data_IF_403687520946
#
_entry.id   IF_403687520946
#
_cell.length_a   1.000
_cell.length_b   1.000
_cell.length_c   1.000
_cell.angle_alpha   90.00
_cell.angle_beta   90.00
_cell.angle_gamma   90.00
#
_symmetry.space_group_name_H-M   'P 1'
#
loop_
_entity.id
_entity.type
_entity.pdbx_description
1 polymer ?
#
# COMPACT_ATOMS: atom_id res chain seq x y z
N UNK A 1 15.91 -20.77 60.50
CA UNK A 1 15.61 -22.45 60.88
C UNK A 1 15.17 -22.92 59.84
N UNK A 2 15.79 -23.72 59.31
CA UNK A 2 15.34 -24.54 57.76
C UNK A 2 14.38 -25.23 58.11
N UNK A 3 12.96 -25.44 57.09
CA UNK A 3 12.26 -26.61 57.39
C UNK A 3 12.70 -27.32 55.52
N UNK A 4 12.81 -27.97 55.30
CA UNK A 4 12.81 -29.04 54.22
C UNK A 4 11.53 -29.74 53.81
N UNK A 5 11.25 -30.75 52.61
CA UNK A 5 10.74 -31.92 52.57
C UNK A 5 9.81 -32.11 52.38
N UNK A 6 9.46 -33.02 50.86
CA UNK A 6 8.46 -33.98 50.39
C UNK A 6 6.73 -34.27 50.63
N UNK A 7 6.27 -33.86 49.49
CA UNK A 7 5.62 -35.34 48.92
C UNK A 7 4.49 -35.83 49.59
N UNK A 8 3.30 -36.04 49.19
CA UNK A 8 2.98 -36.68 47.33
C UNK A 8 1.24 -36.85 48.05
N UNK A 9 0.85 -36.24 46.93
CA UNK A 9 -0.69 -36.36 46.63
C UNK A 9 -1.00 -36.25 44.95
N UNK A 10 -0.75 -37.19 44.38
CA UNK A 10 -1.25 -37.81 42.80
C UNK A 10 -2.74 -37.58 42.62
N UNK A 11 -3.47 -37.41 41.91
CA UNK A 11 -5.28 -38.04 41.53
C UNK A 11 -6.13 -37.16 41.44
N UNK A 12 -6.21 -35.92 41.19
CA UNK A 12 -7.52 -36.14 39.73
C UNK A 12 -7.50 -35.03 38.78
N UNK A 13 -7.67 -35.62 37.41
CA UNK A 13 -8.65 -35.00 36.18
C UNK A 13 -7.47 -34.14 35.21
N UNK A 14 -7.34 -34.64 34.12
CA UNK A 14 -7.17 -34.71 32.93
C UNK A 14 -7.16 -33.16 32.39
N UNK A 15 -6.64 -32.83 31.37
CA UNK A 15 -6.76 -32.14 29.97
C UNK A 15 -7.52 -30.30 29.97
N UNK A 16 -6.46 -29.75 29.70
CA UNK A 16 -6.94 -28.90 28.31
C UNK A 16 -5.45 -28.43 28.22
N UNK A 17 -4.32 -28.83 27.15
CA UNK A 17 -3.07 -27.87 26.91
C UNK A 17 -3.77 -26.86 26.43
N UNK A 18 -3.62 -25.37 27.23
CA UNK A 18 -4.22 -23.92 25.88
C UNK A 18 -2.93 -24.15 24.46
N UNK A 19 -3.07 -24.51 23.56
CA UNK A 19 -2.22 -24.55 22.56
C UNK A 19 -2.43 -22.87 22.74
N UNK A 20 -1.07 -22.04 22.58
CA UNK A 20 -0.63 -21.38 22.47
C UNK A 20 -0.10 -21.55 20.78
N UNK A 21 -0.93 -21.04 19.87
CA UNK A 21 -0.68 -21.06 19.03
C UNK A 21 1.30 -20.88 18.67
N UNK A 22 1.98 -21.52 18.33
CA UNK A 22 3.20 -20.98 17.76
C UNK A 22 3.40 -19.84 16.92
N UNK A 23 3.64 -18.22 17.07
CA UNK A 23 3.46 -18.05 15.12
C UNK A 23 3.97 -19.08 14.14
N UNK A 24 3.47 -18.89 13.21
CA UNK A 24 3.84 -19.59 12.15
C UNK A 24 4.82 -18.59 11.65
N UNK A 25 6.09 -19.07 11.25
CA UNK A 25 7.32 -18.57 11.17
C UNK A 25 6.89 -18.08 9.79
N UNK A 26 6.57 -16.37 9.79
CA UNK A 26 6.32 -15.80 8.12
C UNK A 26 7.08 -16.19 7.46
N UNK A 27 6.38 -16.27 6.19
CA UNK A 27 7.23 -16.80 5.22
C UNK A 27 7.94 -15.74 4.52
N UNK A 28 9.34 -15.73 4.02
CA UNK A 28 9.55 -14.66 3.24
C UNK A 28 8.77 -13.97 1.89
N UNK A 29 7.71 -14.57 1.72
CA UNK A 29 6.99 -13.33 1.14
C UNK A 29 6.54 -12.75 1.97
N UNK A 30 5.91 -13.15 3.28
CA UNK A 30 4.92 -11.99 4.01
C UNK A 30 6.01 -11.00 4.47
N UNK A 31 7.09 -11.17 5.26
CA UNK A 31 7.75 -10.25 5.40
C UNK A 31 8.28 -9.08 4.59
N UNK A 32 8.49 -9.42 3.21
CA UNK A 32 8.46 -8.64 2.07
C UNK A 32 7.28 -7.99 1.94
N UNK A 33 6.29 -8.18 1.87
CA UNK A 33 4.89 -7.79 1.42
C UNK A 33 5.06 -6.58 2.63
N UNK A 34 4.57 -7.50 4.28
CA UNK A 34 4.87 -6.23 5.13
C UNK A 34 5.85 -5.05 5.20
N UNK A 35 7.07 -5.19 4.82
CA UNK A 35 7.88 -4.29 4.53
C UNK A 35 7.44 -3.29 3.40
N UNK A 36 6.95 -3.43 2.45
CA UNK A 36 6.59 -2.51 1.17
C UNK A 36 5.46 -1.87 2.02
N UNK A 37 4.76 -2.28 2.26
CA UNK A 37 2.99 -1.98 3.27
C UNK A 37 3.50 -0.83 4.22
N UNK A 38 4.51 -1.67 5.45
CA UNK A 38 4.86 -0.29 6.13
C UNK A 38 5.90 0.44 5.56
N UNK A 39 6.94 0.45 4.44
CA UNK A 39 7.45 1.37 3.49
C UNK A 39 5.98 2.48 3.16
N UNK A 40 5.08 2.05 2.51
CA UNK A 40 3.86 3.16 1.84
C UNK A 40 3.21 3.58 2.88
N UNK A 41 3.14 3.48 3.79
CA UNK A 41 2.30 3.69 5.32
C UNK A 41 2.85 4.81 5.72
N UNK A 42 4.52 5.15 5.67
CA UNK A 42 5.00 5.76 5.97
C UNK A 42 5.47 6.85 5.15
N UNK A 43 5.94 6.48 4.03
CA UNK A 43 6.07 7.84 2.98
C UNK A 43 4.56 8.52 2.80
N UNK A 44 3.01 7.62 2.74
CA UNK A 44 2.06 8.75 2.26
C UNK A 44 1.18 9.17 3.43
N UNK A 45 1.71 8.41 5.04
CA UNK A 45 0.76 8.58 5.75
C UNK A 45 1.06 9.88 6.91
N UNK A 46 0.41 11.06 6.94
CA UNK A 46 0.94 12.04 7.72
C UNK A 46 -0.03 11.99 8.97
N UNK A 47 0.40 12.62 9.91
CA UNK A 47 0.18 12.46 11.29
C UNK A 47 -1.58 13.53 11.29
N UNK A 48 -2.62 12.87 12.04
CA UNK A 48 -3.73 13.07 12.35
C UNK A 48 -4.73 13.33 10.70
N UNK A 49 -4.25 12.35 9.89
CA UNK A 49 -4.73 11.61 8.73
C UNK A 49 -6.05 10.99 9.34
N UNK A 50 -7.55 11.30 8.00
CA UNK A 50 -8.02 10.36 8.49
C UNK A 50 -8.04 9.27 7.44
N UNK A 51 -7.70 7.59 7.57
CA UNK A 51 -7.27 7.13 6.71
C UNK A 51 -8.15 5.49 6.26
N UNK A 52 -8.81 5.57 5.43
CA UNK A 52 -9.95 4.62 5.26
C UNK A 52 -8.66 3.10 4.84
N UNK A 53 -8.89 1.74 4.86
CA UNK A 53 -8.33 0.68 5.01
C UNK A 53 -9.49 -0.35 4.21
N UNK A 54 -9.23 -0.28 2.98
CA UNK A 54 -10.20 -1.04 2.00
C UNK A 54 -9.66 -2.57 2.03
N UNK A 55 -10.37 -3.71 2.29
CA UNK A 55 -10.20 -5.14 2.76
C UNK A 55 -9.24 -5.28 3.79
N UNK A 56 -9.75 -4.36 4.83
CA UNK A 56 -8.70 -4.29 6.43
C UNK A 56 -8.55 -5.45 6.92
N UNK A 57 -9.35 -6.65 6.40
CA UNK A 57 -9.08 -8.16 7.10
C UNK A 57 -9.22 -8.38 8.47
N UNK A 58 -8.80 -9.20 9.35
CA UNK A 58 -9.03 -9.19 10.48
C UNK A 58 -7.75 -9.16 11.40
N UNK A 59 -8.16 -8.07 12.38
CA UNK A 59 -6.94 -8.03 13.93
C UNK A 59 -5.24 -7.43 13.17
N UNK A 60 -5.03 -8.35 12.48
CA UNK A 60 -3.74 -8.27 12.55
C UNK A 60 -2.48 -7.25 12.29
N UNK A 61 -3.22 -6.21 11.66
CA UNK A 61 -2.25 -4.88 11.54
C UNK A 61 -3.28 -3.81 11.78
N UNK A 62 -3.97 -3.90 12.86
CA UNK A 62 -4.31 -2.71 13.58
C UNK A 62 -3.03 -1.27 14.09
N UNK A 63 -2.02 -2.34 14.55
CA UNK A 63 -0.89 -1.23 15.55
C UNK A 63 -0.23 -0.58 13.95
N UNK A 64 -0.12 -0.79 12.68
CA UNK A 64 0.33 -0.77 12.18
C UNK A 64 0.85 1.23 12.22
N UNK A 65 -0.55 1.46 12.14
CA UNK A 65 -1.43 2.92 11.90
C UNK A 65 -0.83 4.00 13.02
N UNK A 66 -0.10 2.96 14.09
CA UNK A 66 0.02 3.66 15.67
C UNK A 66 1.08 4.62 15.23
N UNK A 67 2.17 4.29 14.88
CA UNK A 67 3.51 4.91 14.49
C UNK A 67 2.99 6.08 13.20
N UNK A 68 2.17 5.82 12.21
CA UNK A 68 1.69 7.38 11.85
C UNK A 68 0.78 8.41 12.63
N UNK A 69 0.66 8.04 13.82
CA UNK A 69 -0.13 9.17 14.51
C UNK A 69 -1.45 9.35 14.11
N UNK A 70 -2.25 8.37 12.74
CA UNK A 70 -3.59 9.17 12.80
C UNK A 70 -5.13 9.40 13.19
N UNK A 71 -5.26 10.42 12.93
CA UNK A 71 -6.59 10.86 13.46
C UNK A 71 -7.68 9.96 13.50
N UNK A 72 -8.23 9.45 12.78
CA UNK A 72 -9.16 8.64 12.50
C UNK A 72 -8.76 7.23 11.48
N UNK A 73 -9.45 6.56 11.70
CA UNK A 73 -9.31 5.18 11.06
C UNK A 73 -10.73 4.80 10.42
N UNK A 74 -11.01 4.37 9.53
CA UNK A 74 -12.22 3.50 8.98
C UNK A 74 -11.59 2.20 8.06
N UNK A 75 -12.09 1.12 8.95
CA UNK A 75 -11.85 0.02 8.21
C UNK A 75 -13.54 -0.72 7.76
N UNK A 76 -13.05 -1.12 6.28
CA UNK A 76 -13.77 -1.39 5.33
C UNK A 76 -13.79 -3.00 4.74
N UNK A 77 -14.44 -4.28 5.26
CA UNK A 77 -13.95 -5.44 4.60
C UNK A 77 -15.67 -5.84 4.57
N UNK A 78 -15.00 -7.32 3.31
CA UNK A 78 -16.61 -8.18 3.03
C UNK A 78 -17.00 -8.90 4.39
N UNK A 79 -16.02 -9.52 4.58
CA UNK A 79 -16.43 -10.48 6.09
C UNK A 79 -16.80 -9.61 7.51
N UNK A 80 -18.20 -9.47 7.47
CA UNK A 80 -18.67 -9.88 8.81
C UNK A 80 -17.47 -10.57 10.44
N UNK A 81 -17.15 -11.41 10.33
CA UNK A 81 -16.19 -12.00 11.14
C UNK A 81 -14.85 -11.04 11.23
N UNK A 82 -14.01 -10.71 10.22
CA UNK A 82 -13.23 -9.88 10.22
C UNK A 82 -13.39 -8.25 10.53
N UNK A 83 -14.54 -8.02 10.33
CA UNK A 83 -15.10 -6.47 10.70
C UNK A 83 -14.75 -6.80 12.39
N UNK A 84 -15.75 -7.74 12.94
CA UNK A 84 -15.33 -8.13 14.26
C UNK A 84 -14.57 -8.25 14.94
N UNK A 85 -13.75 -9.18 14.53
CA UNK A 85 -12.08 -9.27 15.01
C UNK A 85 -11.50 -7.95 14.78
N UNK A 86 -11.56 -7.15 13.89
CA UNK A 86 -10.62 -5.55 13.97
C UNK A 86 -11.42 -4.89 15.16
N UNK A 87 -12.65 -5.00 15.19
CA UNK A 87 -13.62 -4.01 16.36
C UNK A 87 -12.96 -4.57 17.69
N UNK A 88 -13.18 -6.25 18.03
CA UNK A 88 -12.36 -6.07 19.71
C UNK A 88 -11.09 -5.60 19.76
N UNK A 89 -10.17 -6.28 18.30
CA UNK A 89 -9.14 -6.17 18.71
C UNK A 89 -8.54 -4.29 19.01
N UNK A 90 -8.95 -3.53 17.88
CA UNK A 90 -9.26 -2.24 18.40
C UNK A 90 -9.79 -2.01 19.84
N UNK A 91 -11.06 -2.55 20.09
CA UNK A 91 -11.71 -1.87 21.42
C UNK A 91 -10.78 -2.19 22.55
N UNK A 92 -9.87 -3.47 22.55
CA UNK A 92 -8.94 -4.26 23.76
C UNK A 92 -7.61 -3.53 23.81
N UNK A 93 -7.30 -2.25 22.56
CA UNK A 93 -5.93 -1.05 22.67
C UNK A 93 -6.76 -0.33 23.21
N UNK A 94 -6.26 0.77 23.67
CA UNK A 94 -6.49 1.62 24.20
C UNK A 94 -6.29 2.62 23.58
N UNK A 95 -6.06 2.85 21.86
CA UNK A 95 -5.86 3.46 20.97
C UNK A 95 -6.25 4.83 21.41
N UNK A 96 -5.11 5.87 20.33
CA UNK A 96 -5.31 7.54 20.89
C UNK A 96 -6.49 8.22 19.58
N UNK A 97 -6.82 7.36 18.85
CA UNK A 97 -7.50 7.87 17.38
C UNK A 97 -8.95 6.68 17.39
N UNK A 98 -9.79 7.19 17.01
CA UNK A 98 -10.83 7.48 16.80
C UNK A 98 -11.12 5.87 16.02
N UNK A 99 -11.93 4.68 15.98
CA UNK A 99 -12.23 3.78 14.92
C UNK A 99 -13.45 3.70 14.49
N UNK A 100 -13.88 3.37 12.96
CA UNK A 100 -15.36 2.78 12.80
C UNK A 100 -14.92 2.14 11.76
N UNK A 101 -15.75 0.75 11.64
CA UNK A 101 -15.85 -0.83 10.76
C UNK A 101 -17.08 -0.81 10.17
N UNK A 102 -16.97 -0.61 9.00
CA UNK A 102 -17.74 -1.43 7.65
C UNK A 102 -18.04 -2.44 7.10
N UNK A 103 -19.27 -3.51 7.07
CA UNK A 103 -18.80 -4.36 6.38
C UNK A 103 -20.19 -4.35 5.09
N UNK A 104 -19.26 -4.15 3.86
CA UNK A 104 -19.30 -3.83 2.62
C UNK A 104 -18.24 -4.43 1.36
N UNK A 105 -18.80 -4.72 0.66
CA UNK A 105 -17.85 -5.69 -0.82
C UNK A 105 -17.43 -3.81 -1.74
N UNK A 106 -16.27 -3.24 -1.40
CA UNK A 106 -15.84 -2.18 -2.32
C UNK A 106 -16.17 -2.23 -4.05
N UNK A 107 -16.61 -3.59 -4.30
CA UNK A 107 -16.83 -3.57 -5.81
C UNK A 107 -17.68 -3.87 -6.74
N UNK A 108 -18.86 -4.61 -5.22
CA UNK A 108 -20.32 -4.79 -5.89
C UNK A 108 -21.26 -3.81 -5.39
N UNK A 109 -21.10 -3.25 -3.69
CA UNK A 109 -22.05 -2.67 -3.34
C UNK A 109 -21.72 -0.94 -3.57
N UNK A 110 -23.11 -0.17 -3.79
CA UNK A 110 -22.62 1.10 -3.73
C UNK A 110 -22.69 1.00 -2.33
N UNK A 111 -21.79 2.42 -1.92
CA UNK A 111 -21.57 2.42 -0.43
C UNK A 111 -23.15 3.32 -0.15
N UNK A 112 -23.29 2.03 1.26
CA UNK A 112 -24.88 2.49 1.44
C UNK A 112 -24.73 3.96 2.40
N UNK A 113 -26.12 4.13 2.83
CA UNK A 113 -26.35 5.29 3.16
C UNK A 113 -25.32 5.59 4.55
N UNK A 114 -24.72 4.51 4.94
CA UNK A 114 -23.68 4.77 6.32
C UNK A 114 -22.47 5.13 5.37
N UNK A 115 -22.26 4.70 4.26
CA UNK A 115 -20.87 5.20 3.90
C UNK A 115 -21.07 6.47 3.06
N UNK A 116 -22.06 6.45 2.96
CA UNK A 116 -22.39 8.24 1.90
C UNK A 116 -22.11 8.60 2.91
N UNK A 117 -22.51 8.80 4.78
CA UNK A 117 -21.87 9.94 5.65
C UNK A 117 -20.74 10.06 5.17
N UNK A 118 -19.65 9.12 4.88
CA UNK A 118 -18.60 9.38 5.09
C UNK A 118 -17.83 9.71 3.76
N UNK A 119 -19.20 10.29 2.80
CA UNK A 119 -18.08 10.83 1.36
C UNK A 119 -17.84 12.46 1.92
N UNK A 120 -16.13 12.07 1.06
CA UNK A 120 -15.50 13.14 0.87
C UNK A 120 -14.52 13.29 2.73
N UNK A 121 -14.30 12.11 3.65
CA UNK A 121 -14.10 12.21 4.65
C UNK A 121 -12.34 11.55 4.87
N UNK A 122 -12.61 11.30 3.90
CA UNK A 122 -11.16 10.53 4.18
C UNK A 122 -9.92 10.92 3.53
N UNK A 123 -8.76 11.63 3.96
CA UNK A 123 -7.17 12.32 3.19
C UNK A 123 -6.66 11.01 2.63
N UNK A 124 -7.03 9.73 3.19
CA UNK A 124 -6.13 8.64 2.30
C UNK A 124 -7.30 7.82 2.35
N UNK A 125 -7.22 6.86 1.23
CA UNK A 125 -7.38 5.45 0.86
C UNK A 125 -6.72 4.33 0.38
N UNK A 126 -6.60 3.21 1.49
CA UNK A 126 -5.54 2.01 0.98
C UNK A 126 -6.31 1.25 0.85
N UNK A 127 -5.96 0.37 -0.31
CA UNK A 127 -5.96 -0.89 -0.50
C UNK A 127 -4.74 -1.94 -0.73
N UNK A 128 -4.05 -2.26 0.48
CA UNK A 128 -2.92 -3.03 0.82
C UNK A 128 -3.34 -4.49 0.43
N UNK A 129 -4.48 -5.21 -0.10
CA UNK A 129 -4.94 -6.16 -0.08
C UNK A 129 -6.15 -6.41 -1.24
N UNK A 130 -6.31 -7.77 -2.02
CA UNK A 130 -7.58 -7.75 -2.93
C UNK A 130 -7.73 -7.01 -3.55
N UNK A 131 -7.13 -5.77 -4.10
CA UNK A 131 -7.26 -5.09 -5.71
C UNK A 131 -7.74 -5.57 -6.63
N UNK A 132 -6.88 -6.94 -6.96
CA UNK A 132 -7.11 -7.74 -7.70
C UNK A 132 -8.60 -8.23 -7.86
N UNK A 133 -9.07 -8.39 -7.10
CA UNK A 133 -10.59 -8.87 -7.14
C UNK A 133 -11.47 -8.44 -8.06
N UNK A 134 -11.22 -6.70 -8.02
CA UNK A 134 -11.86 -6.21 -8.86
C UNK A 134 -12.36 -6.05 -10.29
N UNK A 135 -10.67 -6.79 -10.77
CA UNK A 135 -10.83 -7.21 -12.33
C UNK A 135 -11.20 -8.20 -12.58
N UNK A 136 -12.37 -8.95 -11.98
CA UNK A 136 -13.07 -9.97 -12.99
C UNK A 136 -13.79 -9.71 -13.62
N UNK A 137 -14.74 -8.00 -13.95
CA UNK A 137 -15.19 -7.16 -14.93
C UNK A 137 -15.34 -6.03 -15.04
N UNK A 138 -15.56 -5.09 -15.70
CA UNK A 138 -14.91 -3.73 -15.62
C UNK A 138 -16.23 -2.62 -14.92
N UNK A 139 -17.47 -3.19 -14.79
CA UNK A 139 -18.09 -2.77 -13.41
C UNK A 139 -17.91 -2.55 -12.51
N UNK A 140 -17.25 -4.13 -11.93
CA UNK A 140 -16.69 -4.23 -10.51
C UNK A 140 -15.43 -3.05 -10.40
N UNK A 141 -14.46 -2.40 -11.37
CA UNK A 141 -13.84 -2.10 -11.41
C UNK A 141 -13.61 -0.49 -11.29
N UNK A 142 -14.74 0.00 -12.12
CA UNK A 142 -15.35 1.34 -12.37
C UNK A 142 -16.25 1.18 -10.88
N UNK A 143 -16.59 0.51 -10.49
CA UNK A 143 -17.89 1.01 -9.09
C UNK A 143 -16.60 0.82 -7.68
N UNK A 144 -15.78 0.19 -7.71
CA UNK A 144 -14.30 0.40 -7.05
C UNK A 144 -13.86 1.93 -6.86
N UNK A 145 -13.65 2.01 -8.27
CA UNK A 145 -12.75 3.68 -8.27
C UNK A 145 -13.94 5.20 -7.82
N UNK A 146 -14.83 4.52 -8.47
CA UNK A 146 -16.39 5.64 -7.94
C UNK A 146 -16.12 6.13 -6.15
N UNK A 147 -16.50 4.45 -5.89
CA UNK A 147 -16.40 4.56 -4.28
C UNK A 147 -15.59 4.99 -3.51
N UNK A 148 -13.96 4.68 -3.64
CA UNK A 148 -12.82 5.24 -3.50
C UNK A 148 -12.89 6.83 -4.05
N UNK A 149 -13.22 7.08 -4.72
CA UNK A 149 -13.19 8.81 -5.10
C UNK A 149 -14.01 9.57 -4.37
N UNK A 150 -15.42 8.96 -4.12
CA UNK A 150 -16.12 9.30 -3.06
C UNK A 150 -16.09 9.76 -2.03
N UNK A 151 -15.11 8.48 -1.32
CA UNK A 151 -14.75 8.88 0.21
C UNK A 151 -13.77 9.42 0.33
N UNK A 152 -12.31 9.87 -1.19
CA UNK A 152 -11.73 10.81 -0.80
C UNK A 152 -12.10 12.28 -0.56
N UNK A 153 -11.52 13.20 0.34
CA UNK A 153 -11.58 14.59 0.13
C UNK A 153 -10.25 15.10 -0.97
N UNK A 154 -11.06 16.28 -1.84
CA UNK A 154 -9.94 17.02 -3.03
C UNK A 154 -8.53 16.89 -2.14
N UNK A 155 -7.29 16.66 -2.94
CA UNK A 155 -6.07 16.43 -2.85
C UNK A 155 -5.46 15.19 -2.01
N UNK A 156 -7.09 14.53 -2.06
CA UNK A 156 -6.98 13.02 -0.67
C UNK A 156 -5.61 12.07 -1.96
N UNK A 157 -4.95 10.87 -1.24
CA UNK A 157 -4.63 9.77 -2.24
C UNK A 157 -5.20 8.60 -1.97
N UNK A 158 -5.58 7.66 -3.10
CA UNK A 158 -5.66 6.47 -3.32
C UNK A 158 -4.36 5.40 -3.50
N UNK A 159 -4.25 4.44 -2.80
CA UNK A 159 -2.84 4.02 -2.82
C UNK A 159 -2.80 2.65 -2.38
N UNK A 160 -1.94 1.46 -2.97
CA UNK A 160 -1.83 0.32 -2.15
C UNK A 160 -0.94 -0.87 -3.07
N UNK A 161 -1.35 -1.97 -3.05
CA UNK A 161 0.33 -2.66 -3.33
C UNK A 161 -0.73 -4.24 -4.36
N UNK A 162 -0.50 -4.41 -5.16
CA UNK A 162 -1.41 -5.46 -6.09
C UNK A 162 -0.14 -6.22 -6.76
N UNK A 163 -0.24 -7.36 -6.84
CA UNK A 163 0.44 -8.27 -7.75
C UNK A 163 0.60 -7.64 -9.22
N UNK A 164 2.30 -7.79 -9.08
CA UNK A 164 2.85 -7.05 -10.82
C UNK A 164 1.61 -7.78 -12.01
N UNK A 165 1.05 -7.45 -12.81
CA UNK A 165 0.43 -7.98 -13.50
C UNK A 165 1.68 -8.07 -15.22
N UNK A 166 2.10 -7.14 -15.18
CA UNK A 166 2.96 -7.34 -16.45
C UNK A 166 4.54 -8.00 -16.49
N UNK A 167 4.88 -8.33 -14.69
CA UNK A 167 5.88 -8.96 -14.44
C UNK A 167 5.29 -10.05 -14.80
N UNK A 168 4.62 -10.79 -14.31
CA UNK A 168 3.71 -12.40 -14.40
C UNK A 168 3.45 -12.70 -15.76
N UNK A 169 3.12 -11.66 -16.53
CA UNK A 169 2.38 -11.82 -17.95
C UNK A 169 4.24 -12.13 -18.51
N UNK A 170 4.65 -11.36 -18.68
CA UNK A 170 6.34 -11.72 -19.07
C UNK A 170 6.45 -12.69 -18.93
N UNK A 171 6.60 -13.47 -17.36
CA UNK A 171 7.10 -14.72 -16.93
C UNK A 171 6.46 -15.57 -18.10
N UNK A 172 5.12 -15.25 -17.62
CA UNK A 172 4.08 -16.69 -19.34
C UNK A 172 4.92 -16.88 -20.22
N UNK A 173 5.32 -15.56 -21.01
CA UNK A 173 5.19 -15.44 -22.06
C UNK A 173 6.36 -16.11 -22.56
N UNK A 174 7.65 -15.28 -21.58
CA UNK A 174 8.67 -15.84 -21.79
C UNK A 174 9.18 -18.10 -21.56
N UNK A 175 7.80 -18.22 -21.10
CA UNK A 175 7.96 -19.68 -20.07
C UNK A 175 7.03 -20.63 -21.80
N UNK A 176 6.20 -20.00 -22.09
CA UNK A 176 5.58 -20.72 -23.33
C UNK A 176 6.54 -20.37 -24.78
N UNK A 177 7.36 -19.37 -24.98
CA UNK A 177 8.70 -19.61 -25.91
C UNK A 177 9.79 -20.36 -25.62
N UNK A 178 10.26 -20.00 -24.11
CA UNK A 178 11.17 -21.31 -23.92
C UNK A 178 10.50 -22.96 -24.47
N UNK A 179 9.22 -23.22 -24.13
CA UNK A 179 8.62 -24.60 -24.39
C UNK A 179 8.78 -24.88 -26.13
N UNK A 180 8.18 -23.88 -27.10
CA UNK A 180 8.48 -23.92 -28.33
C UNK A 180 9.74 -24.07 -28.77
N UNK A 181 10.73 -23.21 -28.50
CA UNK A 181 12.06 -23.65 -28.74
C UNK A 181 12.87 -25.12 -28.15
N UNK A 182 12.08 -25.44 -27.52
CA UNK A 182 12.73 -26.82 -26.74
C UNK A 182 11.76 -27.67 -27.39
N UNK A 183 10.64 -27.88 -28.13
CA UNK A 183 9.98 -28.86 -28.99
C UNK A 183 9.70 -29.11 -30.69
N UNK A 184 11.60 -29.63 -30.47
CA UNK A 184 11.60 -30.47 -31.90
C UNK A 184 11.34 -31.89 -31.58
N UNK A 185 10.97 -32.20 -29.96
CA UNK A 185 10.55 -33.57 -29.92
C UNK A 185 9.55 -33.55 -28.64
N UNK A 186 8.27 -33.32 -29.23
CA UNK A 186 7.23 -34.04 -27.98
C UNK A 186 5.97 -33.12 -28.32
N UNK A 187 4.86 -33.67 -27.73
CA UNK A 187 3.18 -33.77 -27.81
C UNK A 187 2.92 -32.30 -28.50
N UNK A 188 1.66 -31.78 -29.62
CA UNK A 188 1.54 -30.29 -29.71
C UNK A 188 0.52 -29.53 -28.73
N UNK A 189 0.32 -30.41 -27.69
CA UNK A 189 -1.38 -29.60 -26.87
C UNK A 189 -0.87 -29.96 -25.65
N UNK A 190 0.28 -29.50 -24.95
CA UNK A 190 0.68 -29.43 -23.95
C UNK A 190 1.40 -28.09 -23.32
N UNK A 191 1.04 -26.67 -23.10
CA UNK A 191 1.81 -25.95 -23.12
C UNK A 191 2.02 -25.72 -21.86
N UNK A 192 2.92 -25.13 -21.23
CA UNK A 192 3.50 -24.67 -19.68
C UNK A 192 2.44 -24.06 -19.22
N UNK A 193 1.35 -23.88 -18.94
CA UNK A 193 0.44 -22.66 -18.20
C UNK A 193 1.07 -22.39 -16.64
N UNK A 194 2.14 -23.31 -16.32
CA UNK A 194 2.70 -23.33 -15.47
C UNK A 194 4.63 -22.65 -15.18
N UNK A 195 4.20 -21.33 -14.19
CA UNK A 195 5.79 -20.87 -14.06
C UNK A 195 6.20 -21.54 -12.57
N UNK A 196 7.38 -22.30 -12.89
CA UNK A 196 7.97 -22.55 -11.12
C UNK A 196 9.10 -21.67 -11.07
N UNK A 197 9.37 -21.27 -10.30
CA UNK A 197 10.44 -20.81 -8.85
C UNK A 197 10.61 -21.45 -7.98
N UNK A 198 11.96 -21.18 -7.77
CA UNK A 198 12.31 -22.09 -6.38
C UNK A 198 11.50 -21.51 -4.95
N UNK A 199 11.01 -20.60 -5.29
CA UNK A 199 10.21 -19.43 -3.89
C UNK A 199 8.44 -19.23 -4.07
N UNK A 200 7.81 -20.01 -5.54
CA UNK A 200 6.50 -19.54 -5.82
C UNK A 200 6.32 -20.62 -7.13
N UNK A 201 4.96 -20.94 -7.05
CA UNK A 201 4.50 -21.12 -8.82
C UNK A 201 3.32 -20.69 -8.89
N UNK A 202 3.04 -20.73 -10.61
CA UNK A 202 2.14 -19.34 -11.10
C UNK A 202 1.57 -20.54 -12.14
N UNK A 203 0.10 -20.47 -11.70
CA UNK A 203 -0.68 -21.33 -12.75
C UNK A 203 -1.99 -20.79 -13.43
N UNK A 204 -1.85 -20.22 -14.30
CA UNK A 204 -3.16 -19.94 -15.27
C UNK A 204 -4.05 -20.73 -15.71
N UNK A 205 -5.16 -20.46 -15.33
CA UNK A 205 -6.37 -21.42 -15.49
C UNK A 205 -6.55 -21.88 -17.16
N UNK A 206 -6.57 -20.42 -17.74
CA UNK A 206 -6.68 -20.59 -19.09
C UNK A 206 -5.40 -20.08 -20.19
N UNK A 207 -5.07 -20.91 -21.01
CA UNK A 207 -4.17 -20.04 -22.02
C UNK A 207 -4.74 -18.49 -22.87
N UNK A 208 -4.01 -17.96 -23.06
CA UNK A 208 -3.91 -16.83 -23.66
C UNK A 208 -3.61 -16.13 -24.67
N UNK A 209 -3.32 -15.97 -25.66
CA UNK A 209 -2.07 -15.15 -26.51
C UNK A 209 -1.94 -13.85 -26.11
N UNK A 210 -3.29 -13.16 -25.68
CA UNK A 210 -3.06 -11.86 -25.73
C UNK A 210 -3.01 -11.45 -24.11
N UNK A 211 -2.80 -10.51 -23.70
CA UNK A 211 -3.25 -9.93 -22.50
C UNK A 211 -4.38 -9.37 -22.69
N UNK A 212 -5.69 -10.03 -21.49
CA UNK A 212 -7.35 -9.92 -21.17
C UNK A 212 -6.99 -8.32 -20.87
N UNK A 213 -7.94 -7.60 -20.71
CA UNK A 213 -8.63 -6.52 -20.17
C UNK A 213 -9.19 -6.42 -18.75
N UNK A 214 -9.82 -8.44 -18.41
CA UNK A 214 -10.73 -8.22 -17.48
C UNK A 214 -10.95 -10.16 -17.41
N UNK A 215 -10.91 -10.64 -15.95
CA UNK A 215 -11.35 -11.57 -15.60
C UNK A 215 -10.37 -13.17 -15.89
N UNK A 216 -8.97 -12.51 -16.22
CA UNK A 216 -7.92 -13.44 -16.29
C UNK A 216 -7.29 -14.19 -15.11
N UNK A 217 -7.99 -15.68 -14.65
CA UNK A 217 -7.50 -16.06 -13.53
C UNK A 217 -6.09 -16.85 -13.27
N UNK A 218 -5.20 -16.42 -12.21
CA UNK A 218 -4.37 -17.83 -12.38
C UNK A 218 -3.97 -17.54 -10.66
N UNK A 219 -3.97 -18.74 -10.38
CA UNK A 219 -3.22 -19.26 -9.00
C UNK A 219 -2.07 -18.89 -8.79
N UNK A 220 -1.63 -18.17 -7.44
CA UNK A 220 -0.43 -18.16 -7.28
C UNK A 220 0.03 -18.96 -5.94
N UNK A 221 0.92 -19.86 -5.57
CA UNK A 221 1.24 -20.54 -4.86
C UNK A 221 2.81 -20.39 -4.29
N UNK A 222 2.37 -19.68 -2.95
CA UNK A 222 3.93 -20.05 -2.09
C UNK A 222 3.61 -21.67 -1.18
N UNK A 223 4.67 -21.74 -0.52
CA UNK A 223 5.11 -23.16 0.33
C UNK A 223 3.31 -24.34 -0.03
N UNK A 224 2.77 -23.15 1.31
CA UNK A 224 1.61 -24.12 1.56
C UNK A 224 0.12 -23.51 1.18
N UNK A 225 0.33 -21.97 0.72
CA UNK A 225 -1.21 -21.42 0.45
C UNK A 225 -1.44 -21.32 -0.81
N UNK A 226 -2.12 -21.94 -1.48
CA UNK A 226 -2.73 -21.23 -2.81
C UNK A 226 -3.76 -20.64 -2.77
N UNK A 227 -2.85 -19.00 -3.37
CA UNK A 227 -4.07 -18.01 -3.44
C UNK A 227 -4.61 -18.06 -5.34
N UNK A 228 -6.03 -17.48 -4.91
CA UNK A 228 -6.26 -17.37 -6.81
C UNK A 228 -6.59 -16.02 -6.58
N UNK A 229 -5.73 -15.62 -7.66
CA UNK A 229 -5.40 -13.73 -7.82
C UNK A 229 -6.05 -13.55 -9.85
N UNK A 230 -6.17 -12.19 -9.85
CA UNK A 230 -6.33 -11.86 -11.11
C UNK A 230 -5.41 -11.17 -11.71
N UNK A 231 -5.73 -11.31 -12.84
CA UNK A 231 -4.78 -10.15 -13.43
C UNK A 231 -5.31 -8.81 -13.79
N UNK A 232 -4.45 -7.41 -12.98
CA UNK A 232 -5.09 -6.20 -13.26
C UNK A 232 -3.85 -5.37 -14.70
N UNK A 233 -5.27 -5.27 -15.57
CA UNK A 233 -4.73 -4.57 -16.80
C UNK A 233 -4.26 -2.83 -16.38
N UNK A 234 -3.22 -2.79 -16.10
CA UNK A 234 -2.72 -1.37 -15.34
C UNK A 234 -3.31 -0.07 -16.33
N UNK A 235 -3.14 -0.27 -18.08
CA UNK A 235 -3.89 0.99 -18.40
C UNK A 235 -5.66 0.82 -18.51
N UNK A 236 -6.11 0.17 -18.24
CA UNK A 236 -7.60 -0.26 -18.10
C UNK A 236 -7.56 0.98 -16.54
N UNK A 237 -7.15 0.44 -15.69
CA UNK A 237 -6.87 0.22 -14.13
C UNK A 237 -7.05 2.30 -14.24
N UNK A 238 -6.03 2.64 -14.81
CA UNK A 238 -5.89 4.27 -14.90
C UNK A 238 -6.87 4.85 -15.73
N UNK A 239 -7.33 4.09 -16.73
CA UNK A 239 -8.62 4.64 -17.61
C UNK A 239 -9.70 4.96 -16.92
N UNK A 240 -10.07 3.82 -15.91
CA UNK A 240 -11.34 3.65 -15.38
C UNK A 240 -11.32 4.81 -13.81
N UNK A 241 -10.19 4.90 -13.52
CA UNK A 241 -9.62 5.94 -12.32
C UNK A 241 -9.75 7.17 -12.67
N UNK A 242 -9.29 7.40 -13.72
CA UNK A 242 -9.66 8.85 -14.62
C UNK A 242 -11.28 9.13 -15.23
N UNK A 243 -12.11 7.79 -14.98
CA UNK A 243 -13.08 8.27 -15.57
C UNK A 243 -14.28 8.67 -13.91
N UNK A 244 -13.40 8.08 -12.86
CA UNK A 244 -13.95 8.31 -11.48
C UNK A 244 -13.54 9.44 -10.84
N UNK A 245 -12.57 10.37 -11.53
CA UNK A 245 -11.86 11.82 -10.98
C UNK A 245 -11.21 11.68 -10.42
N UNK A 246 -9.81 10.44 -10.89
CA UNK A 246 -8.67 10.24 -9.91
C UNK A 246 -7.72 10.45 -11.18
N UNK A 247 -6.34 11.01 -10.80
CA UNK A 247 -5.51 11.58 -11.22
C UNK A 247 -4.34 10.14 -11.26
N UNK A 248 -4.03 9.70 -12.53
CA UNK A 248 -2.90 8.46 -12.25
C UNK A 248 -1.61 9.48 -11.51
N UNK A 249 -0.83 8.95 -10.56
CA UNK A 249 0.51 9.53 -9.93
C UNK A 249 1.37 8.28 -10.30
N UNK A 250 1.68 7.03 -9.99
CA UNK A 250 2.48 6.41 -10.43
C UNK A 250 2.46 5.04 -9.97
N UNK A 251 2.42 3.96 -11.04
CA UNK A 251 2.76 2.33 -10.61
C UNK A 251 4.16 1.82 -10.66
N UNK A 252 4.38 1.37 -9.93
CA UNK A 252 6.14 1.22 -9.38
C UNK A 252 6.51 -0.24 -9.16
N UNK A 253 7.21 -1.11 -9.65
CA UNK A 253 7.13 -2.02 -9.24
C UNK A 253 7.74 -2.09 -8.49
N UNK A 254 7.85 -3.02 -7.25
CA UNK A 254 8.57 -2.98 -5.60
C UNK A 254 9.78 -3.62 -5.71
N UNK A 255 10.34 -3.93 -6.58
CA UNK A 255 11.95 -3.80 -7.28
C UNK A 255 12.46 -2.64 -7.63
N UNK A 256 12.15 -1.91 -7.91
CA UNK A 256 12.43 -0.59 -8.55
C UNK A 256 11.83 0.29 -7.56
N UNK A 257 10.72 0.48 -6.45
CA UNK A 257 10.49 1.15 -5.53
C UNK A 257 11.64 0.70 -4.37
N UNK A 258 11.88 -0.89 -3.80
CA UNK A 258 13.05 -1.21 -3.36
C UNK A 258 14.34 -0.31 -3.60
N UNK A 259 14.83 -0.36 -4.71
CA UNK A 259 16.32 0.46 -4.93
C UNK A 259 16.01 2.11 -5.17
N UNK A 260 14.71 2.36 -5.31
CA UNK A 260 15.24 4.12 -4.55
C UNK A 260 14.67 4.17 -3.28
N UNK A 261 14.19 3.34 -2.85
CA UNK A 261 14.05 3.46 -1.03
C UNK A 261 14.99 2.84 -0.40
N UNK A 262 15.75 2.19 -0.31
CA UNK A 262 16.30 1.11 0.39
C UNK A 262 17.40 1.44 1.34
N UNK A 263 17.90 2.82 1.12
CA UNK A 263 18.62 3.59 2.06
C UNK A 263 18.12 3.89 3.03
N UNK A 264 16.83 4.62 2.89
CA UNK A 264 15.64 5.24 3.93
C UNK A 264 15.23 3.85 5.03
N UNK A 265 14.94 2.66 3.65
CA UNK A 265 14.12 1.93 4.61
C UNK A 265 14.90 0.81 5.71
N UNK A 266 16.24 0.75 4.94
CA UNK A 266 17.45 -0.25 5.69
C UNK A 266 17.71 -1.13 6.95
N UNK A 267 17.15 -0.35 7.42
CA UNK A 267 16.48 -0.74 9.59
C UNK A 267 15.32 -1.69 9.72
N UNK A 268 14.30 -1.34 8.70
CA UNK A 268 13.05 -1.85 8.28
C UNK A 268 13.10 -3.07 7.61
N UNK A 269 13.87 -3.71 6.43
CA UNK A 269 14.20 -4.32 5.91
C UNK A 269 15.27 -5.60 7.11
N UNK A 270 16.35 -4.74 7.94
CA UNK A 270 16.86 -5.51 8.50
C UNK A 270 16.00 -6.18 9.66
N UNK A 271 15.17 -5.66 10.21
CA UNK A 271 13.91 -5.89 11.48
C UNK A 271 12.75 -6.96 10.50
N UNK A 272 12.95 -6.68 9.11
CA UNK A 272 11.64 -7.82 8.45
C UNK A 272 12.43 -9.41 8.52
N UNK A 273 13.59 -9.65 9.31
CA UNK A 273 14.12 -10.53 9.76
C UNK A 273 14.85 -11.73 9.02
N UNK A 274 15.38 -12.80 9.46
CA UNK A 274 16.74 -13.33 8.94
C UNK A 274 16.42 -13.64 7.43
N UNK A 275 17.26 -14.22 6.84
CA UNK A 275 17.55 -14.78 5.26
C UNK A 275 16.70 -13.77 4.47
N UNK A 276 16.80 -12.27 4.34
CA UNK A 276 16.08 -11.99 3.29
C UNK A 276 17.22 -10.61 2.35
N UNK A 277 18.19 -10.43 3.57
CA UNK A 277 19.44 -9.31 2.95
C UNK A 277 20.54 -10.04 3.07
N UNK A 278 21.39 -9.90 1.92
CA UNK A 278 23.20 -10.30 1.57
C UNK A 278 23.63 -9.30 3.21
N UNK A 279 24.99 -9.90 3.67
CA UNK A 279 25.78 -9.03 4.57
C UNK A 279 26.35 -7.46 4.46
N UNK A 280 25.98 -6.83 2.72
CA UNK A 280 25.82 -5.47 2.59
C UNK A 280 24.33 -5.15 2.81
N UNK A 281 23.74 -5.86 3.70
CA UNK A 281 21.70 -4.92 3.38
C UNK A 281 20.92 -5.27 2.30
N UNK A 282 21.66 -5.86 0.95
CA UNK A 282 20.67 -6.16 -0.01
C UNK A 282 19.95 -7.41 -0.12
N UNK A 283 18.75 -7.00 -0.83
CA UNK A 283 18.23 -8.17 -0.73
C UNK A 283 18.99 -9.44 -1.45
N UNK A 284 18.84 -10.57 -1.05
CA UNK A 284 19.28 -12.23 -2.16
C UNK A 284 18.00 -11.91 -2.90
N UNK A 285 18.85 -12.73 -4.08
CA UNK A 285 17.94 -12.80 -5.33
C UNK A 285 16.74 -13.50 -5.34
N UNK A 286 16.41 -14.21 -4.41
CA UNK A 286 15.24 -14.94 -4.05
C UNK A 286 13.85 -14.08 -3.52
N UNK A 287 14.83 -13.21 -2.51
CA UNK A 287 14.10 -12.05 -2.41
C UNK A 287 13.34 -11.10 -2.99
N UNK A 288 14.47 -10.52 -3.71
CA UNK A 288 14.22 -9.59 -5.36
C UNK A 288 13.13 -10.19 -5.93
N UNK A 289 13.58 -11.78 -6.51
CA UNK A 289 12.53 -12.46 -6.91
C UNK A 289 10.89 -12.05 -6.39
N UNK A 290 10.81 -12.63 -5.69
CA UNK A 290 9.08 -12.45 -5.00
C UNK A 290 8.85 -11.02 -4.97
N UNK A 291 9.63 -10.29 -4.68
CA UNK A 291 9.16 -8.80 -4.53
C UNK A 291 8.63 -8.47 -5.62
N UNK A 292 9.66 -8.42 -7.07
CA UNK A 292 9.08 -8.54 -8.47
C UNK A 292 7.83 -8.57 -8.67
N UNK A 293 7.17 -9.65 -7.89
CA UNK A 293 5.92 -10.09 -8.13
C UNK A 293 4.47 -9.04 -7.92
N UNK A 294 5.18 -7.83 -7.17
CA UNK A 294 3.97 -7.04 -6.52
C UNK A 294 4.38 -5.59 -7.03
N UNK A 295 3.42 -5.09 -7.14
CA UNK A 295 3.56 -3.32 -7.75
C UNK A 295 2.56 -2.47 -6.54
N UNK A 296 3.72 -1.32 -6.48
CA UNK A 296 2.50 -0.09 -5.77
C UNK A 296 1.87 0.29 -6.92
N UNK A 297 0.77 0.97 -6.75
CA UNK A 297 -0.47 2.00 -7.14
C UNK A 297 -0.18 3.16 -6.19
N UNK A 298 -0.37 4.41 -6.85
CA UNK A 298 -1.01 5.54 -6.53
C UNK A 298 -1.72 5.79 -7.25
N UNK A 299 -3.05 7.12 -6.90
CA UNK A 299 -3.47 7.94 -7.75
C UNK A 299 -3.89 9.05 -6.51
N UNK A 300 -4.47 10.29 -7.24
CA UNK A 300 -4.67 11.32 -6.47
C UNK A 300 -6.12 12.37 -7.01
N UNK A 301 -7.04 12.48 -5.98
CA UNK A 301 -8.39 13.43 -6.72
C UNK A 301 -7.77 14.43 -6.37
N UNK A 302 -8.23 15.11 -7.50
CA UNK A 302 -7.29 16.62 -7.94
C UNK A 302 -8.24 17.29 -6.77
N UNK A 303 -7.72 18.50 -6.37
CA UNK A 303 -8.11 19.69 -5.69
C UNK A 303 -8.97 20.55 -6.57
N UNK A 304 -10.04 21.09 -6.76
CA UNK A 304 -10.22 21.88 -7.94
C UNK A 304 -9.98 23.70 -7.24
N UNK A 305 -9.58 23.52 -5.95
CA UNK A 305 -9.03 25.21 -5.39
C UNK A 305 -7.91 25.05 -5.90
N UNK A 306 -6.78 24.03 -6.48
CA UNK A 306 -5.33 24.19 -6.35
C UNK A 306 -5.24 23.80 -8.05
N UNK A 307 -4.97 24.92 -8.73
CA UNK A 307 -4.45 24.89 -10.41
C UNK A 307 -3.49 23.57 -10.44
N UNK A 308 -3.61 22.86 -11.10
CA UNK A 308 -2.87 21.31 -12.08
C UNK A 308 -1.43 21.85 -11.52
N UNK A 309 -0.86 22.86 -12.43
CA UNK A 309 0.56 23.20 -12.13
C UNK A 309 1.12 23.97 -10.35
N UNK A 310 0.07 24.11 -9.57
CA UNK A 310 0.54 24.33 -8.02
C UNK A 310 -0.02 23.35 -7.23
N UNK A 311 -0.04 21.72 -7.77
CA UNK A 311 -0.74 20.72 -6.82
C UNK A 311 0.79 19.96 -6.73
N UNK A 312 0.99 19.57 -5.71
CA UNK A 312 2.57 19.04 -4.85
C UNK A 312 2.30 17.62 -5.47
N UNK A 313 2.73 17.63 -6.79
CA UNK A 313 2.91 16.55 -7.89
C UNK A 313 3.89 15.56 -7.20
N UNK A 314 3.86 14.29 -6.94
CA UNK A 314 4.82 13.32 -6.21
C UNK A 314 5.72 13.17 -7.20
N UNK A 315 6.60 14.00 -7.37
CA UNK A 315 8.29 14.50 -8.01
C UNK A 315 9.30 13.06 -7.35
N UNK A 316 9.24 11.94 -8.43
CA UNK A 316 10.33 11.06 -8.14
C UNK A 316 11.68 11.39 -7.67
N UNK A 317 11.81 12.47 -7.37
CA UNK A 317 13.19 12.74 -6.19
C UNK A 317 13.04 12.30 -5.54
N UNK A 318 13.79 11.99 -4.41
CA UNK A 318 14.02 11.33 -3.10
C UNK A 318 14.12 12.60 -1.88
N UNK A 319 14.25 13.61 -2.87
CA UNK A 319 13.96 14.98 -1.51
C UNK A 319 12.42 15.36 -1.62
N UNK A 320 11.41 15.16 -2.31
CA UNK A 320 9.79 15.11 -1.95
C UNK A 320 9.54 14.26 -1.13
N UNK A 321 10.03 13.02 -0.34
CA UNK A 321 9.70 12.63 1.20
C UNK A 321 10.20 13.15 2.05
N UNK A 322 11.25 13.57 2.24
CA UNK A 322 11.57 15.10 2.78
C UNK A 322 11.10 16.27 3.11
N UNK A 323 11.16 16.92 1.84
CA UNK A 323 10.27 18.21 1.31
C UNK A 323 8.94 17.67 2.31
N UNK A 324 7.96 16.84 1.80
CA UNK A 324 6.67 17.00 2.25
C UNK A 324 6.57 16.89 3.74
N UNK A 325 7.29 16.13 4.34
CA UNK A 325 7.33 16.25 6.06
C UNK A 325 6.94 17.88 6.37
N UNK A 326 8.43 18.35 5.60
CA UNK A 326 8.69 19.48 5.85
C UNK A 326 7.84 20.97 5.80
N UNK A 327 7.07 20.80 4.28
CA UNK A 327 5.67 21.67 3.49
C UNK A 327 4.27 21.01 4.50
N UNK A 328 4.27 20.05 4.69
CA UNK A 328 2.77 20.40 5.35
C UNK A 328 3.32 20.78 6.96
N UNK A 329 3.88 20.85 7.62
CA UNK A 329 4.20 20.92 8.96
C UNK A 329 4.07 23.00 8.42
N UNK A 330 5.42 23.34 7.60
CA UNK A 330 5.40 24.69 7.40
C UNK A 330 3.81 25.31 6.79
N UNK A 331 2.92 24.24 5.99
CA UNK A 331 1.67 24.88 5.61
C UNK A 331 0.37 25.25 6.72
N UNK A 332 0.82 24.10 7.65
CA UNK A 332 -0.09 23.98 8.81
C UNK A 332 -0.02 24.75 9.88
N UNK A 333 1.48 25.02 10.37
CA UNK A 333 2.18 26.29 11.20
C UNK A 333 1.71 27.78 10.11
N UNK A 334 1.74 27.45 9.41
CA UNK A 334 1.33 28.93 8.53
C UNK A 334 0.04 29.18 8.61
N UNK A 335 -1.03 27.88 8.24
CA UNK A 335 -2.19 28.27 8.71
C UNK A 335 -3.04 28.91 10.51
N UNK A 336 -1.83 28.17 11.22
CA UNK A 336 -2.09 28.13 12.68
C UNK A 336 -1.50 29.77 12.77
N UNK A 337 -1.07 30.78 12.25
CA UNK A 337 -0.56 31.47 12.34
C UNK A 337 -1.07 32.60 11.97
N UNK A 338 -1.95 32.16 10.82
CA UNK A 338 -3.04 33.20 9.79
C UNK A 338 -3.71 32.85 10.86
N UNK A 339 -4.49 31.73 11.56
CA UNK A 339 -5.55 31.83 12.20
C UNK A 339 -5.36 32.82 13.74
N UNK A 340 -4.16 32.41 14.14
CA UNK A 340 -4.02 33.11 15.55
C UNK A 340 -4.38 34.80 15.09
N UNK A 341 -3.86 35.08 14.01
CA UNK A 341 -3.55 36.51 13.93
C UNK A 341 -4.64 37.16 13.17
N UNK A 342 -5.83 36.40 12.96
CA UNK A 342 -6.90 36.87 12.77
C UNK A 342 -7.83 37.02 14.03
N UNK A 343 -7.34 36.20 15.14
CA UNK A 343 -8.06 36.04 16.49
C UNK A 343 -7.53 37.59 17.29
N UNK A 344 -6.12 37.65 16.71
CA UNK A 344 -5.54 38.94 16.93
C UNK A 344 -5.93 40.63 16.69
N UNK A 345 -7.17 40.17 15.66
CA UNK A 345 -7.75 41.63 14.81
C UNK A 345 -8.54 42.44 16.19
N UNK A 346 -8.19 42.27 17.61
CA UNK A 346 -9.15 43.72 17.78
C UNK A 346 -7.96 44.07 18.65
N UNK A 347 -7.44 44.99 18.42
CA UNK A 347 -7.12 46.55 18.10
C UNK A 347 -5.98 47.75 17.76
N UNK A 348 -6.52 48.52 17.06
CA UNK A 348 -6.00 49.32 16.07
C UNK A 348 -4.43 50.09 17.07
N UNK A 349 -3.67 50.32 16.42
CA UNK A 349 -3.27 51.68 15.87
C UNK A 349 -1.92 51.80 15.32
N UNK A 350 -1.46 52.97 14.79
CA UNK A 350 -1.24 53.36 13.60
C UNK A 350 0.79 52.91 14.07
N UNK A 351 1.56 52.16 13.09
CA UNK A 351 2.57 52.31 12.14
C UNK A 351 3.50 51.19 11.62
N UNK A 352 3.56 51.38 10.44
CA UNK A 352 4.27 50.67 9.65
C UNK A 352 5.54 51.33 8.43
N UNK A 353 6.28 51.21 8.02
CA UNK A 353 7.15 49.78 7.94
C UNK A 353 8.24 49.60 8.40
N UNK A 354 8.79 47.65 8.58
CA UNK A 354 9.51 46.91 7.95
C UNK A 354 9.46 46.15 7.50
N UNK A 355 9.58 45.82 6.25
CA UNK A 355 10.02 44.27 5.15
C UNK A 355 11.18 43.41 6.34
N UNK A 356 11.00 42.27 6.45
CA UNK A 356 11.94 41.91 6.92
C UNK A 356 11.78 40.47 5.32
N UNK A 357 12.98 40.90 4.67
CA UNK A 357 13.46 40.24 3.56
C UNK A 357 14.27 38.67 4.40
N UNK A 358 13.68 37.63 4.19
CA UNK A 358 14.24 36.37 4.31
C UNK A 358 14.23 35.81 2.73
N UNK A 359 16.06 35.70 2.46
CA UNK A 359 16.71 35.16 1.43
C UNK A 359 16.58 33.91 1.73
N UNK A 360 16.06 33.10 1.21
CA UNK A 360 16.43 31.46 0.87
C UNK A 360 17.78 31.67 -0.48
N UNK A 361 19.05 31.36 -0.13
CA UNK A 361 20.27 30.88 -1.18
C UNK A 361 19.45 29.49 -2.12
N UNK A 362 19.25 30.37 -3.12
CA UNK A 362 19.24 29.04 -4.47
C UNK A 362 21.22 29.13 -5.25
N UNK A 363 21.68 27.82 -4.84
CA UNK A 363 22.79 27.68 -5.68
C UNK A 363 23.05 27.44 -6.49
N UNK A 364 23.37 28.62 -7.52
CA UNK A 364 23.40 28.49 -9.02
C UNK A 364 24.60 27.42 -9.06
N UNK A 365 24.78 26.69 -10.07
CA UNK A 365 25.55 26.55 -10.95
C UNK A 365 25.57 26.48 -12.42
N UNK A 366 26.19 27.05 -12.94
CA UNK A 366 25.57 27.51 -14.48
C UNK A 366 25.86 26.70 -15.80
N UNK A 367 24.71 27.03 -16.11
CA UNK A 367 24.87 26.19 -17.98
C UNK A 367 25.93 27.24 -18.48
N UNK A 368 27.00 26.50 -18.94
CA UNK A 368 27.78 27.04 -20.04
C UNK A 368 27.57 26.86 -21.48
N UNK A 369 26.44 27.68 -22.46
CA UNK A 369 26.73 27.40 -23.90
C UNK A 369 27.80 26.96 -24.25
N UNK A 370 27.98 25.91 -25.43
CA UNK A 370 28.79 26.33 -26.16
C UNK A 370 28.43 25.57 -27.78
N UNK A 371 27.87 26.50 -28.58
CA UNK A 371 27.35 25.96 -29.70
C UNK A 371 28.25 26.36 -30.86
N UNK A 372 28.31 25.34 -31.97
CA UNK A 372 28.56 25.66 -33.12
C UNK A 372 29.40 23.79 -33.61
N UNK A 373 28.73 23.69 -35.15
CA UNK A 373 29.22 22.70 -36.08
C UNK A 373 29.64 21.31 -35.70
N UNK A 374 29.34 20.63 -36.56
CA UNK A 374 28.99 20.31 -37.94
C UNK A 374 27.37 19.26 -37.94
#
# INVERSE_FOLDING_TARGET
>A
MSFRNLETWSDLGTSMSSSFAIPRTESTHHRLYEFAKLALIKIFVHPYATVCDLYCGGGVDAEKWDGAQIGHYIGIDVSSSGVSEMREAWESQRKIYTAEFFEADPCTENFGVQLQEKANQADLVCCLQNLQLCFENEENARKLLHNVSSLLKPGGYFFGITPDSSTIWAKYQKNVEAYHNRSGSMKPNIVPNCIRSESYMITFEVEEEKFPLFGKKYQLKFAHDPANSLLVHFPSLIRLAREAGLEYVEIQNLTEFYDDNRMHFASMLLNAGPNLVDPRGRLLPRSFDVLGLYTTFIFQKPDPDVPHLLQPHYCRTTVSIMMRQVFVILSKAMMRALSCCADCSMVASSTWPSLLCFNVLASRTPFHSATICF
#
